data_IF_456496902425
#
_entry.id   IF_456496902425
#
_cell.length_a   1.000
_cell.length_b   1.000
_cell.length_c   1.000
_cell.angle_alpha   90.00
_cell.angle_beta   90.00
_cell.angle_gamma   90.00
#
_symmetry.space_group_name_H-M   'P 1'
#
loop_
_entity.id
_entity.type
_entity.pdbx_description
1 polymer ?
#
# COMPACT_ATOMS: atom_id res chain seq x y z
N UNK A 1 12.68 -14.65 46.41
CA UNK A 1 11.21 -15.47 46.64
C UNK A 1 10.04 -14.38 46.86
N UNK A 2 8.98 -14.29 46.42
CA UNK A 2 8.05 -14.02 46.56
C UNK A 2 6.90 -14.29 45.66
N UNK A 3 5.85 -15.38 45.47
CA UNK A 3 5.15 -15.22 44.35
C UNK A 3 3.78 -14.59 44.31
N UNK A 4 3.39 -14.01 43.56
CA UNK A 4 2.30 -13.31 43.61
C UNK A 4 0.87 -14.17 42.88
N UNK A 5 -0.06 -15.00 43.76
CA UNK A 5 -1.13 -15.81 42.81
C UNK A 5 -1.93 -14.13 42.52
N UNK A 6 -2.50 -14.46 41.23
CA UNK A 6 -3.88 -13.72 40.54
C UNK A 6 -4.89 -14.71 40.61
N UNK A 7 -5.79 -14.15 41.03
CA UNK A 7 -7.21 -14.81 41.52
C UNK A 7 -7.92 -14.34 39.89
N UNK A 8 -9.01 -15.49 39.30
CA UNK A 8 -9.42 -15.63 38.34
C UNK A 8 -10.86 -15.33 38.90
N UNK A 9 -11.45 -13.63 38.27
CA UNK A 9 -12.75 -13.84 38.20
C UNK A 9 -13.78 -13.46 37.09
N UNK A 10 -14.25 -14.55 36.54
CA UNK A 10 -15.51 -15.43 35.94
C UNK A 10 -16.21 -14.10 36.22
N UNK A 11 -16.80 -13.51 35.00
CA UNK A 11 -18.44 -12.61 35.00
C UNK A 11 -19.14 -13.08 33.58
N UNK A 12 -19.93 -14.36 34.07
CA UNK A 12 -21.33 -14.49 33.21
C UNK A 12 -22.24 -13.70 32.97
N UNK A 13 -22.31 -13.11 31.13
CA UNK A 13 -23.54 -12.21 31.25
C UNK A 13 -24.18 -12.90 30.01
N UNK A 14 -25.65 -13.71 30.40
CA UNK A 14 -26.40 -13.79 29.73
C UNK A 14 -27.21 -12.66 29.03
N UNK A 15 -27.57 -13.18 27.62
CA UNK A 15 -28.30 -11.82 26.55
C UNK A 15 -29.11 -12.89 26.22
N UNK A 16 -30.51 -12.34 26.97
CA UNK A 16 -31.99 -12.70 26.08
C UNK A 16 -32.33 -12.78 24.64
N UNK A 17 -32.47 -13.80 23.95
CA UNK A 17 -33.45 -13.22 22.75
C UNK A 17 -34.73 -12.90 23.09
N UNK A 18 -34.78 -12.07 21.99
CA UNK A 18 -36.32 -11.38 21.75
C UNK A 18 -37.10 -11.67 20.01
N UNK A 19 -37.29 -12.31 20.16
CA UNK A 19 -38.25 -12.61 18.86
C UNK A 19 -39.19 -11.95 17.96
N UNK A 20 -39.37 -10.99 17.21
CA UNK A 20 -40.78 -10.85 16.55
C UNK A 20 -40.93 -11.73 15.58
N UNK A 21 -42.10 -12.35 14.96
CA UNK A 21 -42.56 -12.65 14.20
C UNK A 21 -43.88 -12.21 13.71
N UNK A 22 -44.32 -12.11 12.49
CA UNK A 22 -45.00 -11.17 12.41
C UNK A 22 -45.60 -11.63 10.92
N UNK A 23 -46.68 -12.30 10.60
CA UNK A 23 -47.40 -13.00 9.82
C UNK A 23 -47.70 -12.67 7.93
N UNK A 24 -48.56 -13.27 7.68
CA UNK A 24 -48.77 -13.25 5.85
C UNK A 24 -49.82 -12.62 5.45
N UNK A 25 -49.90 -12.17 4.34
CA UNK A 25 -50.79 -11.00 3.73
C UNK A 25 -50.84 -10.92 2.29
N UNK A 26 -52.11 -11.06 1.37
CA UNK A 26 -51.76 -11.28 -0.33
C UNK A 26 -51.74 -10.34 -1.25
N UNK A 27 -51.30 -11.35 -2.23
CA UNK A 27 -51.74 -10.68 -3.62
C UNK A 27 -52.04 -9.41 -4.07
N UNK A 28 -51.77 -8.65 -4.97
CA UNK A 28 -52.00 -7.74 -6.07
C UNK A 28 -51.47 -7.62 -7.14
N UNK A 29 -50.91 -8.51 -8.16
CA UNK A 29 -50.14 -7.97 -9.48
C UNK A 29 -51.47 -6.86 -10.17
N UNK A 30 -51.02 -5.47 -10.64
CA UNK A 30 -50.61 -5.54 -12.39
C UNK A 30 -49.53 -5.16 -12.86
N UNK A 31 -49.62 -5.11 -14.15
CA UNK A 31 -48.45 -5.68 -14.91
C UNK A 31 -48.74 -3.67 -15.57
N UNK A 32 -47.08 -3.29 -15.79
CA UNK A 32 -46.63 -2.20 -16.70
C UNK A 32 -45.24 -1.83 -16.96
N UNK A 33 -44.80 -1.92 -18.38
CA UNK A 33 -43.60 -1.85 -18.68
C UNK A 33 -42.98 -0.64 -18.68
N UNK A 34 -41.58 -0.32 -17.92
CA UNK A 34 -41.05 0.73 -17.97
C UNK A 34 -39.09 0.46 -17.35
N UNK A 35 -39.06 -0.10 -18.34
CA UNK A 35 -37.47 -0.35 -17.80
C UNK A 35 -36.27 1.21 -18.64
N UNK A 36 -36.23 1.65 -17.54
CA UNK A 36 -34.99 2.56 -17.55
C UNK A 36 -33.81 1.80 -17.02
N UNK A 37 -33.16 1.99 -17.64
CA UNK A 37 -31.60 1.15 -17.57
C UNK A 37 -30.92 2.63 -16.58
N UNK A 38 -30.55 1.85 -14.99
CA UNK A 38 -29.98 2.85 -14.16
C UNK A 38 -28.44 2.79 -15.16
N UNK A 39 -27.80 3.99 -14.99
CA UNK A 39 -26.15 4.15 -15.50
C UNK A 39 -25.48 3.54 -14.22
N UNK A 40 -25.43 2.36 -14.66
CA UNK A 40 -23.83 1.92 -14.14
C UNK A 40 -22.40 2.56 -14.30
N UNK A 41 -22.49 3.50 -13.40
CA UNK A 41 -20.90 3.97 -13.15
C UNK A 41 -19.53 3.29 -13.21
N UNK A 42 -19.38 3.19 -13.85
CA UNK A 42 -18.29 2.28 -13.97
C UNK A 42 -17.10 3.11 -14.08
N UNK A 43 -16.34 2.90 -12.47
CA UNK A 43 -15.25 3.77 -12.54
C UNK A 43 -14.05 3.01 -12.46
N UNK A 44 -13.73 3.30 -14.31
CA UNK A 44 -12.06 2.85 -14.82
C UNK A 44 -11.31 3.84 -13.96
N UNK A 45 -11.02 3.42 -12.82
CA UNK A 45 -9.47 3.63 -12.76
C UNK A 45 -8.31 3.19 -13.81
N UNK A 46 -7.89 4.67 -14.42
CA UNK A 46 -6.58 4.76 -15.34
C UNK A 46 -5.82 3.57 -14.61
N UNK A 47 -5.62 2.34 -14.79
CA UNK A 47 -3.90 1.46 -14.72
C UNK A 47 -3.17 2.61 -15.48
N UNK A 48 -2.52 3.15 -14.85
CA UNK A 48 -0.73 3.53 -15.10
C UNK A 48 -0.20 2.80 -15.86
N UNK A 49 -0.45 3.27 -17.48
CA UNK A 49 0.43 2.60 -18.74
C UNK A 49 1.71 2.74 -18.39
N UNK A 50 2.23 1.80 -17.77
CA UNK A 50 4.21 1.94 -17.91
C UNK A 50 4.24 1.87 -19.76
N UNK A 51 4.73 2.85 -20.20
CA UNK A 51 5.23 3.08 -21.42
C UNK A 51 6.79 1.95 -21.18
N UNK A 52 6.79 0.86 -21.75
CA UNK A 52 7.71 0.02 -22.21
C UNK A 52 8.66 0.69 -22.59
N UNK A 53 9.94 1.03 -22.46
CA UNK A 53 11.24 1.45 -23.08
C UNK A 53 11.59 0.33 -24.18
N UNK A 54 11.25 0.34 -25.38
CA UNK A 54 12.01 -0.83 -26.41
C UNK A 54 12.96 -1.08 -25.89
N UNK A 55 13.64 -2.46 -25.13
CA UNK A 55 15.00 -3.21 -25.28
C UNK A 55 15.08 -3.49 -24.05
N UNK A 56 14.17 -3.24 -23.41
CA UNK A 56 14.32 -4.22 -21.65
C UNK A 56 13.59 -5.68 -22.05
N UNK A 57 14.15 -6.41 -21.92
CA UNK A 57 13.93 -8.28 -21.72
C UNK A 57 13.20 -8.47 -20.91
N UNK A 58 12.35 -9.44 -21.00
CA UNK A 58 10.65 -9.90 -20.45
C UNK A 58 11.21 -9.77 -18.73
N UNK A 59 10.73 -9.06 -17.93
CA UNK A 59 10.55 -9.11 -16.52
C UNK A 59 10.57 -10.64 -16.07
N UNK A 60 11.33 -10.58 -14.94
CA UNK A 60 11.33 -11.97 -14.33
C UNK A 60 11.19 -11.29 -13.25
N UNK A 61 10.40 -11.88 -11.95
CA UNK A 61 10.55 -11.66 -10.47
C UNK A 61 11.86 -12.24 -9.70
N UNK A 62 12.24 -12.08 -8.59
CA UNK A 62 13.43 -12.13 -7.79
C UNK A 62 12.69 -13.77 -7.03
N UNK A 63 13.20 -14.91 -7.15
CA UNK A 63 13.05 -15.82 -6.12
C UNK A 63 14.05 -16.63 -5.52
N UNK A 64 14.44 -17.77 -4.98
CA UNK A 64 15.04 -18.13 -3.90
C UNK A 64 16.58 -19.01 -5.14
N UNK A 65 16.32 -18.51 -6.78
CA UNK A 65 17.27 -18.88 -7.48
C UNK A 65 18.23 -17.41 -7.80
N UNK A 66 17.62 -16.80 -7.86
CA UNK A 66 17.85 -15.30 -8.18
C UNK A 66 17.16 -13.87 -7.92
N UNK A 67 18.30 -12.80 -8.37
CA UNK A 67 17.69 -11.67 -8.33
C UNK A 67 16.26 -11.74 -9.16
N UNK A 68 15.55 -10.07 -9.35
CA UNK A 68 14.73 -9.60 -10.08
C UNK A 68 15.58 -9.54 -11.50
N UNK A 69 15.23 -9.20 -12.85
CA UNK A 69 15.46 -9.46 -13.90
C UNK A 69 14.27 -8.36 -15.02
N UNK A 70 15.53 -7.23 -15.26
CA UNK A 70 14.43 -6.39 -16.15
C UNK A 70 13.05 -5.85 -15.89
N UNK A 71 13.38 -5.34 -14.42
CA UNK A 71 12.47 -4.68 -13.54
C UNK A 71 12.27 -3.55 -14.17
N UNK A 72 11.21 -3.36 -14.25
CA UNK A 72 10.38 -1.97 -15.36
C UNK A 72 10.92 -0.70 -14.23
N UNK A 73 11.63 0.05 -15.03
CA UNK A 73 11.55 1.68 -14.00
C UNK A 73 10.14 2.17 -14.24
N UNK A 74 9.64 2.70 -12.29
CA UNK A 74 8.09 3.51 -12.42
C UNK A 74 8.99 5.05 -13.00
N UNK A 75 7.27 5.47 -13.89
CA UNK A 75 7.70 6.44 -14.49
C UNK A 75 6.71 7.62 -13.81
N UNK A 76 7.26 8.54 -13.30
CA UNK A 76 6.27 9.28 -12.89
C UNK A 76 4.57 9.72 -13.46
N UNK A 77 4.12 9.89 -12.92
CA UNK A 77 2.55 10.19 -13.91
C UNK A 77 2.69 12.04 -14.15
N UNK A 78 2.10 12.67 -15.16
CA UNK A 78 2.52 14.17 -15.13
C UNK A 78 1.45 14.65 -14.16
N UNK A 79 0.38 14.36 -13.93
CA UNK A 79 -0.86 14.24 -12.40
C UNK A 79 0.10 14.19 -11.35
N UNK A 80 0.74 13.44 -10.90
CA UNK A 80 1.82 13.81 -9.64
C UNK A 80 2.29 14.67 -9.24
N UNK A 81 2.59 15.61 -10.63
CA UNK A 81 3.63 17.08 -10.62
C UNK A 81 2.52 17.69 -9.75
N UNK A 82 1.11 18.06 -10.20
CA UNK A 82 0.11 18.94 -10.07
C UNK A 82 0.49 18.70 -8.24
N UNK A 83 -0.26 20.14 -7.62
CA UNK A 83 -0.81 20.58 -6.81
C UNK A 83 -2.20 20.35 -6.49
N UNK A 84 -2.57 19.34 -6.57
CA UNK A 84 -3.94 18.76 -6.45
C UNK A 84 -4.47 17.98 -5.87
N UNK A 85 -5.70 17.44 -5.60
CA UNK A 85 -6.39 16.43 -4.52
C UNK A 85 -5.74 15.06 -5.19
N UNK A 86 -5.89 15.22 -6.79
CA UNK A 86 -5.95 14.40 -7.85
C UNK A 86 -4.16 14.00 -8.28
N UNK A 87 -3.31 14.96 -7.35
CA UNK A 87 -1.86 15.00 -7.98
C UNK A 87 -1.44 14.43 -6.47
N UNK A 88 -1.63 14.37 -5.71
CA UNK A 88 -1.48 13.83 -4.22
C UNK A 88 -1.61 12.32 -4.46
N UNK A 89 -2.49 12.19 -4.47
CA UNK A 89 -3.33 10.74 -4.71
C UNK A 89 -2.19 9.99 -5.92
N UNK A 90 -1.76 10.47 -6.98
CA UNK A 90 -0.99 10.10 -8.12
C UNK A 90 0.32 10.10 -7.38
N UNK A 91 0.99 11.02 -6.97
CA UNK A 91 2.29 10.84 -6.00
C UNK A 91 2.48 9.87 -5.08
N UNK A 92 1.30 9.44 -4.31
CA UNK A 92 1.33 8.90 -3.47
C UNK A 92 1.41 7.42 -3.66
N UNK A 93 0.58 7.12 -4.70
CA UNK A 93 0.44 5.99 -5.89
C UNK A 93 2.01 5.41 -6.77
N UNK A 94 2.66 6.57 -7.20
CA UNK A 94 4.37 6.16 -7.41
C UNK A 94 5.24 6.54 -7.13
N UNK A 95 5.10 6.97 -5.84
CA UNK A 95 6.09 6.35 -4.12
C UNK A 95 5.69 4.62 -4.07
N UNK A 96 4.75 4.33 -3.65
CA UNK A 96 4.53 3.02 -3.37
C UNK A 96 5.05 2.11 -4.58
N UNK A 97 5.17 2.46 -5.91
CA UNK A 97 5.39 2.06 -6.92
C UNK A 97 7.51 2.03 -6.59
N UNK A 98 7.41 3.09 -6.24
CA UNK A 98 9.42 3.25 -6.27
C UNK A 98 9.63 2.28 -4.81
N UNK A 99 8.91 2.44 -4.19
CA UNK A 99 9.14 1.03 -3.10
C UNK A 99 9.13 -0.02 -3.49
N UNK A 100 7.98 -0.84 -4.10
CA UNK A 100 8.25 -1.79 -4.89
C UNK A 100 9.72 -2.33 -5.40
N UNK A 101 9.63 -1.21 -6.87
CA UNK A 101 11.47 -1.38 -7.46
C UNK A 101 12.26 -1.37 -6.52
N UNK A 102 12.25 0.03 -5.65
CA UNK A 102 13.48 -0.62 -4.42
C UNK A 102 13.77 -1.56 -3.93
N UNK A 103 12.79 -2.57 -3.50
CA UNK A 103 13.09 -4.35 -3.03
C UNK A 103 13.12 -4.99 -4.50
N UNK A 104 12.75 -4.69 -4.91
CA UNK A 104 13.58 -5.56 -6.18
C UNK A 104 14.99 -5.11 -6.70
N UNK A 105 15.26 -4.36 -6.92
CA UNK A 105 16.38 -3.29 -7.41
C UNK A 105 17.56 -3.55 -6.70
N UNK A 106 17.17 -3.49 -4.66
CA UNK A 106 18.02 -2.19 -3.84
C UNK A 106 18.20 -0.77 -4.17
N UNK A 107 17.40 -0.49 -5.62
CA UNK A 107 18.00 1.12 -5.29
C UNK A 107 17.15 2.39 -4.95
N UNK A 108 17.23 2.23 -3.60
CA UNK A 108 16.52 3.13 -3.03
C UNK A 108 16.77 4.98 -3.47
N UNK A 109 17.46 4.98 -4.57
CA UNK A 109 17.38 6.36 -4.81
C UNK A 109 16.83 7.45 -5.33
N UNK A 110 15.60 7.14 -5.84
CA UNK A 110 14.40 7.88 -6.19
C UNK A 110 13.45 7.72 -4.60
N UNK A 111 13.45 6.93 -3.76
CA UNK A 111 12.92 7.05 -2.71
C UNK A 111 13.51 8.03 -1.23
N UNK A 112 14.57 8.55 -1.76
CA UNK A 112 15.23 9.32 -1.09
C UNK A 112 14.68 10.52 -1.31
N UNK A 113 15.01 10.59 -3.18
CA UNK A 113 14.93 12.28 -3.30
C UNK A 113 12.75 12.77 -2.80
N UNK A 114 11.97 11.97 -3.26
CA UNK A 114 10.27 11.80 -2.70
C UNK A 114 10.06 11.12 -0.90
N UNK A 115 11.32 11.78 -0.50
CA UNK A 115 10.93 11.30 0.97
C UNK A 115 11.49 12.69 1.83
N UNK A 116 11.21 13.29 2.66
CA UNK A 116 11.51 14.15 3.57
C UNK A 116 12.75 13.72 4.18
N UNK A 117 14.16 13.90 4.45
CA UNK A 117 15.24 13.19 5.79
C UNK A 117 14.52 13.51 7.19
N UNK A 118 12.71 14.09 7.76
CA UNK A 118 12.22 13.97 9.03
C UNK A 118 11.66 12.51 8.94
N UNK A 119 11.09 12.02 7.91
CA UNK A 119 10.48 10.91 7.58
C UNK A 119 11.02 9.69 8.52
N UNK A 120 10.42 9.59 9.45
CA UNK A 120 11.03 8.13 10.03
C UNK A 120 11.52 6.73 9.34
N UNK A 121 9.98 6.74 8.90
CA UNK A 121 9.58 5.16 8.61
C UNK A 121 10.06 4.96 7.12
N UNK A 122 10.01 6.36 6.11
CA UNK A 122 10.97 6.29 4.95
C UNK A 122 12.17 5.98 4.97
N UNK A 123 13.00 6.49 6.22
CA UNK A 123 14.40 6.14 6.39
C UNK A 123 14.85 5.05 6.83
N UNK A 124 13.71 4.25 7.61
CA UNK A 124 14.04 3.00 8.09
C UNK A 124 13.80 1.60 6.96
N UNK A 125 12.16 2.24 6.09
CA UNK A 125 12.17 1.29 4.72
C UNK A 125 13.55 0.95 3.70
N UNK A 126 13.97 2.35 3.97
CA UNK A 126 15.27 2.11 2.82
C UNK A 126 16.62 1.98 3.21
N UNK A 127 17.23 1.87 4.86
CA UNK A 127 17.63 0.99 5.26
C UNK A 127 17.81 -0.30 5.28
N UNK A 128 16.67 -1.03 5.56
CA UNK A 128 15.82 -2.26 5.80
C UNK A 128 15.83 -2.82 4.10
N UNK A 129 15.44 -2.34 3.17
CA UNK A 129 15.94 -2.46 1.69
C UNK A 129 17.42 -2.61 1.44
N UNK A 130 17.91 -1.89 1.85
CA UNK A 130 19.86 -1.72 1.34
C UNK A 130 20.53 -2.46 2.30
N UNK A 131 20.41 -2.78 3.48
CA UNK A 131 20.75 -3.90 4.51
C UNK A 131 20.16 -5.57 3.54
N UNK A 132 19.26 -5.52 3.32
CA UNK A 132 18.96 -7.21 2.68
C UNK A 132 19.55 -7.47 1.04
N UNK A 133 20.18 -6.21 0.83
CA UNK A 133 21.08 -5.96 -0.55
C UNK A 133 22.25 -6.28 -0.14
N UNK A 134 22.72 -6.35 0.90
CA UNK A 134 24.48 -6.27 1.28
C UNK A 134 25.01 -7.77 0.52
N UNK A 135 26.23 -7.74 1.06
CA UNK A 135 26.82 -9.02 0.43
C UNK A 135 26.88 -10.19 -0.25
N UNK A 136 25.68 -9.71 -1.27
CA UNK A 136 25.56 -9.83 -2.64
C UNK A 136 24.01 -10.57 -2.69
N UNK A 137 23.40 -10.61 -1.27
CA UNK A 137 21.66 -11.18 -1.18
C UNK A 137 20.93 -10.23 -2.03
N UNK A 138 19.41 -10.44 -2.08
CA UNK A 138 18.89 -10.04 -2.56
C UNK A 138 17.10 -10.20 -2.00
N UNK A 139 16.49 -9.44 -2.47
CA UNK A 139 14.93 -9.48 -1.51
C UNK A 139 13.97 -10.32 -3.01
N UNK A 140 13.21 -11.02 -2.56
CA UNK A 140 11.84 -11.81 -3.78
C UNK A 140 10.50 -11.32 -2.46
N UNK A 141 10.01 -11.40 -3.16
CA UNK A 141 8.43 -10.63 -2.79
C UNK A 141 8.47 -8.68 -3.18
N UNK A 142 7.74 -8.75 -1.72
CA UNK A 142 7.85 -7.41 -1.17
C UNK A 142 7.13 -6.40 -2.18
N UNK A 143 6.34 -7.03 -2.97
CA UNK A 143 5.59 -5.83 -4.18
C UNK A 143 4.60 -5.36 -2.49
N UNK A 144 4.53 -3.76 -3.27
CA UNK A 144 3.20 -2.30 -2.23
C UNK A 144 3.05 -2.45 -3.35
N UNK A 145 1.88 -2.49 -2.97
CA UNK A 145 0.35 -1.80 -3.92
C UNK A 145 -0.36 -0.80 -2.71
N UNK A 146 -0.89 0.57 -3.37
CA UNK A 146 -1.94 1.53 -3.04
C UNK A 146 -2.70 1.00 -3.34
N UNK A 147 -4.16 0.46 -2.50
CA UNK A 147 -5.69 -0.26 -3.03
C UNK A 147 -6.17 1.04 -3.34
N UNK A 148 -6.37 1.88 -2.30
CA UNK A 148 -7.22 2.79 -1.58
C UNK A 148 -6.56 3.85 -1.07
N UNK A 149 -6.69 5.21 -1.37
CA UNK A 149 -6.18 6.55 -1.01
C UNK A 149 -6.82 7.81 -0.51
N UNK A 150 -7.35 7.42 0.36
CA UNK A 150 -8.34 9.09 0.99
C UNK A 150 -7.50 9.91 1.70
N UNK A 151 -7.32 11.04 1.04
CA UNK A 151 -6.96 12.19 0.94
C UNK A 151 -7.97 13.22 1.37
N UNK A 152 -7.44 14.41 2.52
CA UNK A 152 -8.32 15.09 2.72
C UNK A 152 -7.17 16.41 1.94
N UNK A 153 -7.37 17.35 0.91
CA UNK A 153 -6.77 18.47 0.18
C UNK A 153 -7.15 19.62 0.66
N UNK A 154 -6.63 20.73 1.02
CA UNK A 154 -7.03 22.50 1.26
C UNK A 154 -5.47 22.75 0.74
N UNK A 155 -6.04 23.75 -0.58
CA UNK A 155 -4.89 24.43 -1.40
C UNK A 155 -4.50 25.56 -0.50
N UNK A 156 -4.63 25.51 0.77
CA UNK A 156 -4.08 26.85 1.62
C UNK A 156 -3.14 26.02 2.62
N UNK A 157 -3.47 25.10 3.28
CA UNK A 157 -2.57 24.01 4.16
C UNK A 157 -1.12 23.89 3.04
N UNK A 158 -0.05 24.00 3.91
CA UNK A 158 1.09 23.55 3.78
C UNK A 158 1.28 22.94 3.94
N UNK A 159 0.84 21.44 4.60
CA UNK A 159 1.03 20.26 4.61
C UNK A 159 -0.53 19.01 4.57
N UNK A 160 -0.25 18.27 3.66
CA UNK A 160 -1.51 17.27 3.36
C UNK A 160 -1.40 16.17 3.78
N UNK A 161 -2.51 15.72 3.99
CA UNK A 161 -2.58 14.40 4.67
C UNK A 161 -3.41 13.42 3.96
N UNK A 162 -2.95 12.08 4.09
CA UNK A 162 -3.52 10.74 2.90
C UNK A 162 -3.85 9.59 3.95
N UNK A 163 -4.92 8.72 4.09
CA UNK A 163 -4.63 7.54 4.31
C UNK A 163 -4.34 6.35 3.61
N UNK A 164 -3.92 5.46 3.70
CA UNK A 164 -3.77 4.68 2.13
C UNK A 164 -3.63 3.14 2.64
N UNK A 165 -4.56 2.84 2.36
CA UNK A 165 -4.45 1.07 2.56
C UNK A 165 -3.25 0.13 1.53
N UNK A 166 -2.37 -0.36 2.16
CA UNK A 166 -1.64 -0.83 1.41
C UNK A 166 -1.37 -2.44 1.39
N UNK A 167 -1.40 -2.89 0.15
CA UNK A 167 -1.31 -4.27 0.49
C UNK A 167 0.58 -4.36 0.01
N UNK A 168 1.11 -5.12 0.98
CA UNK A 168 2.28 -5.93 0.80
C UNK A 168 2.79 -7.21 0.71
N UNK A 169 3.28 -7.87 -0.50
CA UNK A 169 3.52 -9.25 -0.30
C UNK A 169 4.58 -9.38 0.70
N UNK A 170 4.95 -10.95 0.79
CA UNK A 170 5.79 -11.15 1.94
C UNK A 170 6.80 -11.21 1.50
N UNK A 171 7.88 -10.29 2.25
CA UNK A 171 9.47 -10.32 1.95
C UNK A 171 10.43 -11.64 2.22
N UNK A 172 10.99 -12.06 1.62
CA UNK A 172 12.27 -13.18 1.13
C UNK A 172 13.68 -12.38 1.30
N UNK A 173 14.85 -12.74 1.98
CA UNK A 173 15.43 -12.16 1.96
C UNK A 173 16.73 -13.43 1.71
N UNK A 174 16.71 -13.44 0.68
CA UNK A 174 18.11 -14.62 -0.21
C UNK A 174 19.22 -14.52 0.26
N UNK A 175 20.35 -15.33 0.26
CA UNK A 175 22.16 -15.61 0.52
C UNK A 175 22.38 -16.46 -1.03
N UNK A 176 23.59 -16.11 -1.37
CA UNK A 176 23.83 -16.27 -2.86
C UNK A 176 24.23 -17.77 -2.65
N UNK A 177 24.13 -18.40 -1.83
CA UNK A 177 24.05 -19.56 -1.44
C UNK A 177 22.60 -20.33 -1.72
N UNK A 178 21.57 -19.80 -1.77
CA UNK A 178 20.39 -20.15 -1.88
C UNK A 178 19.32 -20.31 -0.42
N UNK A 179 20.31 -20.09 0.66
CA UNK A 179 19.11 -20.52 1.60
C UNK A 179 19.14 -18.66 2.24
N UNK A 180 17.91 -19.07 2.82
CA UNK A 180 17.30 -17.81 3.66
C UNK A 180 18.14 -17.30 4.87
N UNK A 181 18.34 -15.80 4.62
CA UNK A 181 18.78 -15.03 5.63
C UNK A 181 18.51 -14.99 6.73
N UNK A 182 17.60 -14.89 6.69
CA UNK A 182 16.40 -14.56 7.98
C UNK A 182 14.82 -15.40 8.09
N UNK A 183 14.13 -15.55 8.70
CA UNK A 183 12.84 -15.61 8.80
C UNK A 183 12.06 -14.71 8.29
N UNK A 184 10.76 -15.15 6.80
CA UNK A 184 10.15 -14.44 5.98
C UNK A 184 9.43 -13.69 6.72
N UNK A 185 9.22 -12.25 6.14
CA UNK A 185 8.33 -11.59 6.48
C UNK A 185 6.80 -11.64 5.88
N UNK A 186 5.98 -12.18 6.69
CA UNK A 186 4.61 -12.02 6.18
C UNK A 186 4.20 -11.00 5.43
N UNK A 187 3.27 -11.23 4.70
CA UNK A 187 2.00 -10.47 3.44
C UNK A 187 1.08 -9.63 4.40
N UNK A 188 0.89 -8.66 4.24
CA UNK A 188 0.33 -7.99 5.00
C UNK A 188 -0.65 -6.92 4.43
N UNK A 189 -1.70 -6.05 4.88
CA UNK A 189 -2.48 -5.88 4.44
C UNK A 189 -3.17 -4.81 5.65
N UNK A 190 -2.26 -3.34 5.29
CA UNK A 190 -2.47 -2.51 6.39
C UNK A 190 -3.15 -0.88 5.92
N UNK A 191 -2.96 0.20 7.16
CA UNK A 191 -3.40 1.37 7.01
C UNK A 191 -2.18 2.36 6.87
N UNK A 192 -2.07 3.47 6.47
CA UNK A 192 -0.86 3.91 6.96
C UNK A 192 -1.37 5.29 6.34
N UNK A 193 -0.97 6.21 7.74
CA UNK A 193 -1.01 8.02 7.34
C UNK A 193 -0.15 8.57 6.58
N UNK A 194 -0.10 9.10 5.69
CA UNK A 194 1.03 9.76 5.18
C UNK A 194 0.89 11.45 5.25
N UNK A 195 1.88 12.43 5.90
CA UNK A 195 1.68 13.61 5.30
C UNK A 195 3.20 14.67 4.51
N UNK A 196 2.43 14.74 3.80
CA UNK A 196 3.07 14.99 2.09
C UNK A 196 2.73 17.10 1.87
N UNK A 197 4.01 17.29 1.53
CA UNK A 197 3.85 18.94 1.22
C UNK A 197 4.61 19.24 -0.38
N UNK A 198 3.77 19.93 -1.14
CA UNK A 198 4.11 20.37 -2.17
C UNK A 198 5.25 21.19 -2.18
N UNK A 199 6.15 21.55 -3.08
CA UNK A 199 7.25 22.67 -3.25
C UNK A 199 7.49 23.09 -4.62
N UNK A 200 8.66 23.66 -5.02
CA UNK A 200 9.48 23.54 -6.22
C UNK A 200 9.59 22.33 -6.76
N UNK A 201 9.92 21.84 -6.51
CA UNK A 201 10.38 20.83 -7.18
C UNK A 201 8.99 19.17 -7.16
N UNK A 202 8.07 19.83 -6.65
CA UNK A 202 6.47 18.81 -6.53
C UNK A 202 5.89 18.18 -5.16
N UNK A 203 5.92 17.04 -5.05
CA UNK A 203 5.12 16.50 -3.55
C UNK A 203 6.68 16.10 -3.37
N UNK A 204 6.42 15.78 -1.96
CA UNK A 204 7.32 15.10 -0.79
C UNK A 204 6.98 14.28 0.16
N UNK A 205 7.12 13.31 0.87
CA UNK A 205 6.52 12.97 1.94
C UNK A 205 7.09 13.50 2.93
N UNK A 206 6.84 14.17 4.01
CA UNK A 206 7.25 14.74 5.19
C UNK A 206 6.95 13.71 6.42
N UNK A 207 5.81 12.78 6.21
CA UNK A 207 6.07 11.76 7.74
C UNK A 207 5.27 10.74 6.57
N UNK A 208 5.47 9.45 7.44
CA UNK A 208 4.76 8.22 7.02
C UNK A 208 4.60 7.86 8.44
N UNK A 209 3.22 7.05 8.77
CA UNK A 209 3.07 6.04 10.32
C UNK A 209 2.09 4.64 9.88
N UNK A 210 2.43 4.16 10.56
CA UNK A 210 1.30 2.65 10.52
C UNK A 210 -0.11 3.35 11.16
N UNK A 211 -1.08 2.95 10.76
CA UNK A 211 -2.09 3.06 11.73
C UNK A 211 -2.36 1.94 12.42
N UNK A 212 -2.60 1.35 13.33
CA UNK A 212 -3.10 0.38 14.57
C UNK A 212 -4.11 0.46 15.02
#
# INVERSE_FOLDING_TARGET
MSRVTFAALLVAAAVLLSGCQGGPGPSASPSGPGTTPAPTLSVSVPAASATATADAGVYKPADAKGKAENVPVPVMPELAKENSKAGLEAFIGYWYAQLSYAYETGNTSQLKTLSSPSCLLCASLQQGIEAGWQDGRWIAGAGTKSVAIQSEFDPTATTQSAVVQVLQEAIEIWEPNGSLYQEPTAASNSASRAALRHGVDGWVIVDLGLIR
#
